data_IF_266820425861
#
_entry.id   IF_266820425861
#
_cell.length_a   1.000
_cell.length_b   1.000
_cell.length_c   1.000
_cell.angle_alpha   90.00
_cell.angle_beta   90.00
_cell.angle_gamma   90.00
#
_symmetry.space_group_name_H-M   'P 1'
#
loop_
_entity.id
_entity.type
_entity.pdbx_description
1 polymer ?
#
# COMPACT_ATOMS: atom_id res chain seq x y z
N UNK A 1 0.87 -13.42 13.00
CA UNK A 1 1.45 -14.77 13.51
C UNK A 1 2.50 -15.72 13.04
N UNK A 2 2.27 -15.68 11.86
CA UNK A 2 3.80 -16.49 10.94
C UNK A 2 5.07 -15.75 11.70
N UNK A 3 4.99 -14.56 11.79
CA UNK A 3 6.41 -13.93 12.28
C UNK A 3 6.85 -14.63 14.11
N UNK A 4 5.58 -14.65 14.89
CA UNK A 4 5.75 -15.44 15.77
C UNK A 4 6.44 -16.89 15.81
N UNK A 5 5.53 -17.61 14.70
CA UNK A 5 5.89 -18.82 14.47
C UNK A 5 7.31 -19.21 13.89
N UNK A 6 8.27 -17.87 13.75
CA UNK A 6 9.10 -17.98 13.10
C UNK A 6 10.34 -18.10 11.70
N UNK A 7 8.47 -18.62 10.92
CA UNK A 7 8.48 -18.77 9.20
C UNK A 7 8.34 -17.59 8.60
N UNK A 8 8.90 -16.11 9.00
CA UNK A 8 8.58 -14.99 8.02
C UNK A 8 9.67 -14.28 9.10
N UNK A 9 10.52 -13.39 8.21
CA UNK A 9 11.32 -12.70 8.67
C UNK A 9 10.78 -11.07 9.79
N UNK A 10 10.86 -11.00 10.77
CA UNK A 10 10.24 -9.48 10.94
C UNK A 10 10.57 -8.44 10.62
N UNK A 11 12.18 -8.22 9.70
CA UNK A 11 11.92 -7.38 9.11
C UNK A 11 11.01 -6.70 8.14
N UNK A 12 10.31 -7.85 7.49
CA UNK A 12 9.37 -7.58 6.19
C UNK A 12 8.00 -7.42 7.05
N UNK A 13 7.94 -8.58 8.42
CA UNK A 13 6.60 -8.59 8.51
C UNK A 13 6.27 -7.65 9.29
N UNK A 14 6.68 -6.81 10.12
CA UNK A 14 6.22 -6.33 10.78
C UNK A 14 5.84 -4.80 10.44
N UNK A 15 6.85 -4.08 9.37
CA UNK A 15 6.50 -2.79 8.23
C UNK A 15 5.31 -3.11 7.48
N UNK A 16 5.31 -3.88 6.89
CA UNK A 16 3.96 -4.59 5.83
C UNK A 16 2.96 -4.69 6.81
N UNK A 17 2.75 -5.39 7.45
CA UNK A 17 1.93 -5.49 8.75
C UNK A 17 1.36 -4.39 9.23
N UNK A 18 1.82 -3.76 9.74
CA UNK A 18 1.48 -2.73 10.73
C UNK A 18 0.90 -1.48 9.10
N UNK A 19 1.67 -1.71 8.34
CA UNK A 19 1.36 -0.49 6.71
C UNK A 19 -0.09 -0.91 6.54
N UNK A 20 -0.09 -2.39 6.27
CA UNK A 20 -1.59 -2.61 5.54
C UNK A 20 -2.55 -2.50 6.14
N UNK A 21 -2.70 -2.55 7.83
CA UNK A 21 -3.33 -2.23 8.80
C UNK A 21 -3.89 -1.04 8.61
N UNK A 22 -2.91 -0.03 8.90
CA UNK A 22 -3.46 1.39 8.86
C UNK A 22 -3.91 1.95 7.73
N UNK A 23 -2.97 1.23 6.72
CA UNK A 23 -4.15 1.82 4.84
C UNK A 23 -4.98 1.32 5.07
N UNK A 24 -5.28 0.60 5.63
CA UNK A 24 -6.71 -0.62 5.81
C UNK A 24 -8.18 0.54 6.34
N UNK A 25 -7.16 0.70 7.11
CA UNK A 25 -8.05 1.42 8.44
C UNK A 25 -8.45 2.98 8.27
N UNK A 26 -7.48 3.69 7.99
CA UNK A 26 -7.21 4.71 7.19
C UNK A 26 -8.59 4.85 6.03
N UNK A 27 -8.24 3.69 5.08
CA UNK A 27 -8.95 4.03 4.09
C UNK A 27 -11.21 3.97 4.52
N UNK A 28 -11.24 3.09 5.12
CA UNK A 28 -12.40 3.30 6.25
C UNK A 28 -12.87 4.69 6.99
N UNK A 29 -11.94 5.26 7.46
CA UNK A 29 -12.05 6.66 7.88
C UNK A 29 -12.26 7.81 6.62
N UNK A 30 -11.62 7.62 5.61
CA UNK A 30 -11.45 8.42 4.55
C UNK A 30 -12.80 8.47 3.67
N UNK A 31 -13.22 6.80 3.26
CA UNK A 31 -14.90 6.66 2.84
C UNK A 31 -15.67 7.65 3.51
N UNK A 32 -15.48 7.07 5.53
CA UNK A 32 -16.92 7.72 6.15
C UNK A 32 -16.69 9.25 5.99
N UNK A 33 -15.52 9.96 5.60
CA UNK A 33 -15.37 11.69 5.52
C UNK A 33 -15.99 12.01 4.02
N UNK A 34 -15.84 11.08 3.43
CA UNK A 34 -16.24 11.59 1.74
C UNK A 34 -17.56 11.54 2.12
N UNK A 35 -18.49 10.10 2.57
CA UNK A 35 -20.38 10.01 2.47
C UNK A 35 -20.94 10.92 3.26
N UNK A 36 -19.97 12.12 3.94
CA UNK A 36 -20.40 13.11 4.61
C UNK A 36 -20.39 14.31 3.91
N UNK A 37 -19.50 15.03 2.94
CA UNK A 37 -19.51 15.53 2.76
C UNK A 37 -18.43 16.67 2.88
N UNK A 38 -17.37 15.79 4.22
CA UNK A 38 -16.63 16.72 5.05
C UNK A 38 -15.09 17.62 3.95
N UNK A 39 -15.52 19.03 4.87
CA UNK A 39 -14.28 19.81 4.59
C UNK A 39 -13.06 19.07 4.41
N UNK A 40 -12.18 19.43 3.15
CA UNK A 40 -10.82 18.30 3.30
C UNK A 40 -11.31 17.02 2.41
N UNK A 41 -12.14 16.63 2.57
CA UNK A 41 -12.23 15.07 2.18
C UNK A 41 -11.53 14.98 0.82
N UNK A 42 -11.20 15.49 -0.22
CA UNK A 42 -10.57 15.15 -1.62
C UNK A 42 -8.90 15.36 -0.49
N UNK A 43 -8.50 16.15 0.04
CA UNK A 43 -6.76 16.36 0.81
C UNK A 43 -6.73 14.69 1.44
N UNK A 44 -7.40 14.31 2.36
CA UNK A 44 -7.62 13.22 2.89
C UNK A 44 -7.51 12.20 2.22
N UNK A 45 -8.16 11.95 0.75
CA UNK A 45 -8.19 10.92 0.05
C UNK A 45 -6.50 10.71 -0.77
N UNK A 46 -6.41 12.20 -0.93
CA UNK A 46 -5.22 11.93 -2.07
C UNK A 46 -3.74 11.72 -0.88
N UNK A 47 -3.94 12.35 0.80
CA UNK A 47 -2.99 11.83 1.38
C UNK A 47 -3.13 10.18 1.64
N UNK A 48 -4.42 10.07 2.38
CA UNK A 48 -4.41 8.29 2.09
C UNK A 48 -3.85 7.32 0.73
N UNK A 49 -3.84 8.09 -0.27
CA UNK A 49 -3.66 7.31 -0.95
C UNK A 49 -2.02 7.61 -1.42
N UNK A 50 -1.57 8.29 -1.20
CA UNK A 50 0.25 8.88 -0.95
C UNK A 50 0.84 7.93 0.31
N UNK A 51 0.01 7.63 1.30
CA UNK A 51 0.20 7.13 2.39
C UNK A 51 0.52 5.27 1.81
N UNK A 52 -0.70 4.82 1.07
CA UNK A 52 -0.97 3.57 0.79
C UNK A 52 0.04 3.35 -0.19
N UNK A 53 0.38 3.85 -1.35
CA UNK A 53 1.54 4.21 -1.67
C UNK A 53 3.00 3.65 -1.19
N UNK A 54 3.37 4.35 -0.58
CA UNK A 54 4.00 4.19 0.31
C UNK A 54 4.25 3.22 0.89
N UNK A 55 3.36 3.00 1.84
CA UNK A 55 3.67 1.15 2.15
C UNK A 55 3.52 0.13 1.74
N UNK A 56 3.26 0.25 0.24
CA UNK A 56 3.33 -0.73 -0.88
C UNK A 56 4.87 -0.85 -0.73
N UNK A 57 5.48 0.38 -1.39
CA UNK A 57 6.87 0.52 -1.78
C UNK A 57 7.87 -0.12 -0.24
N UNK A 58 7.53 0.10 0.64
CA UNK A 58 8.27 -0.43 1.84
C UNK A 58 7.83 -2.00 1.95
N UNK A 59 6.83 -2.11 1.64
CA UNK A 59 6.59 -3.89 1.83
C UNK A 59 7.48 -4.81 0.26
N UNK A 60 7.42 -4.15 -0.78
CA UNK A 60 8.42 -4.81 -1.61
C UNK A 60 9.51 -4.51 -1.39
N UNK A 61 10.33 -3.46 -0.90
CA UNK A 61 11.65 -3.09 -0.65
C UNK A 61 12.51 -4.17 0.59
N UNK A 62 11.06 -4.19 1.30
CA UNK A 62 11.66 -4.75 2.37
C UNK A 62 11.10 -6.45 2.20
N UNK A 63 10.52 -7.33 1.31
CA UNK A 63 10.72 -8.24 0.28
C UNK A 63 11.58 -8.49 -0.06
N UNK A 64 11.68 -8.21 -1.03
CA UNK A 64 13.15 -8.10 -1.59
C UNK A 64 14.36 -8.09 -1.44
N UNK A 65 14.69 -7.14 -0.20
CA UNK A 65 15.56 -7.20 0.62
C UNK A 65 15.92 -8.42 1.47
N UNK A 66 14.84 -9.26 1.80
CA UNK A 66 14.64 -10.60 2.74
C UNK A 66 14.52 -11.55 2.49
N UNK A 67 13.87 -11.98 0.98
CA UNK A 67 14.09 -12.96 0.29
C UNK A 67 15.44 -13.54 -0.53
N UNK A 68 15.83 -14.49 -0.65
CA UNK A 68 17.12 -15.39 -1.37
C UNK A 68 16.94 -14.58 -2.71
N UNK A 69 17.66 -13.73 -3.13
CA UNK A 69 17.81 -13.47 -4.76
C UNK A 69 19.46 -12.38 -4.46
N UNK A 70 19.35 -11.51 -5.54
CA UNK A 70 20.67 -10.37 -5.83
C UNK A 70 20.07 -9.00 -4.82
N UNK A 71 19.14 -8.66 -4.58
CA UNK A 71 18.60 -7.86 -3.50
C UNK A 71 18.94 -8.46 -2.60
N UNK A 72 19.05 -9.95 -1.81
CA UNK A 72 18.89 -10.04 -0.58
C UNK A 72 20.40 -9.69 0.46
N UNK A 73 19.84 -8.53 1.36
CA UNK A 73 20.40 -7.94 1.89
C UNK A 73 19.80 -8.35 3.54
N UNK A 74 19.25 -9.04 3.81
CA UNK A 74 18.62 -8.98 5.20
C UNK A 74 18.01 -10.11 5.94
N UNK A 75 17.61 -10.72 6.59
CA UNK A 75 17.06 -12.31 6.76
C UNK A 75 18.12 -13.18 6.68
N UNK A 76 18.87 -13.21 6.58
CA UNK A 76 20.03 -14.76 5.95
C UNK A 76 19.82 -16.11 6.84
N UNK A 77 19.58 -15.60 8.30
CA UNK A 77 19.30 -16.66 9.00
C UNK A 77 17.98 -17.33 9.02
N UNK A 78 16.99 -15.99 8.75
CA UNK A 78 15.86 -17.21 8.08
C UNK A 78 15.13 -15.88 7.15
N UNK A 79 15.50 -16.49 5.87
CA UNK A 79 14.82 -16.08 4.61
C UNK A 79 13.26 -15.96 4.57
N UNK A 80 13.07 -14.96 3.86
CA UNK A 80 11.46 -14.85 3.38
C UNK A 80 11.01 -15.47 1.84
N UNK A 81 11.32 -16.92 2.36
CA UNK A 81 10.68 -18.12 1.47
C UNK A 81 9.24 -17.87 0.69
N UNK A 82 8.63 -17.85 1.90
CA UNK A 82 6.63 -17.52 1.84
C UNK A 82 6.26 -16.78 0.90
N UNK A 83 6.82 -15.47 0.80
CA UNK A 83 6.31 -14.74 -0.50
C UNK A 83 6.76 -15.17 -2.13
N UNK A 84 7.57 -16.23 -2.00
CA UNK A 84 7.73 -16.94 -3.33
C UNK A 84 7.01 -18.08 -2.90
N UNK A 85 6.47 -18.42 -2.47
CA UNK A 85 5.75 -19.81 -2.45
C UNK A 85 4.13 -19.77 -2.52
N UNK A 86 3.81 -20.22 -3.04
CA UNK A 86 2.33 -20.44 -2.88
C UNK A 86 1.16 -20.41 -1.66
N UNK A 87 0.62 -19.90 -1.18
CA UNK A 87 -0.26 -19.08 -1.34
C UNK A 87 0.00 -17.70 -1.70
N UNK A 88 1.49 -17.41 -0.73
CA UNK A 88 1.65 -15.99 -0.48
C UNK A 88 2.33 -15.21 -1.59
N UNK A 89 3.04 -15.58 -3.00
CA UNK A 89 3.34 -15.60 -4.05
C UNK A 89 2.44 -14.22 -4.92
N UNK A 90 1.09 -14.68 -4.81
CA UNK A 90 0.15 -14.27 -5.25
C UNK A 90 0.13 -12.45 -4.81
N UNK A 91 0.75 -12.20 -3.72
CA UNK A 91 0.84 -10.85 -3.02
C UNK A 91 1.59 -9.89 -3.89
N UNK A 92 3.00 -9.92 -3.92
CA UNK A 92 3.63 -9.58 -4.88
C UNK A 92 2.84 -9.42 -6.25
N UNK A 93 3.05 -10.69 -6.71
CA UNK A 93 2.78 -10.68 -8.15
C UNK A 93 1.29 -10.33 -8.53
N UNK A 94 0.20 -10.14 -7.80
CA UNK A 94 -0.95 -9.48 -8.39
C UNK A 94 -1.70 -8.15 -7.41
N UNK A 95 -1.83 -8.61 -5.99
CA UNK A 95 -2.02 -7.92 -5.08
C UNK A 95 -1.57 -6.43 -4.89
N UNK A 96 -0.36 -6.44 -4.55
CA UNK A 96 0.59 -5.12 -4.46
C UNK A 96 0.47 -4.26 -6.34
N UNK A 97 0.80 -4.90 -7.19
CA UNK A 97 0.27 -4.10 -8.17
C UNK A 97 -0.77 -3.67 -8.71
N UNK A 98 -2.09 -4.29 -8.23
CA UNK A 98 -3.40 -3.84 -8.39
C UNK A 98 -3.52 -2.99 -7.15
N UNK A 99 -3.16 -3.03 -6.60
CA UNK A 99 -3.49 -1.85 -5.33
C UNK A 99 -2.75 -0.67 -5.50
N UNK A 100 -1.53 -0.35 -5.80
CA UNK A 100 -0.71 0.25 -6.75
C UNK A 100 -2.02 1.19 -7.93
N UNK A 101 -2.56 0.14 -8.96
CA UNK A 101 -3.40 0.88 -9.76
C UNK A 101 -4.40 1.16 -9.03
N UNK A 102 -5.12 0.86 -8.41
CA UNK A 102 -6.20 1.26 -7.46
C UNK A 102 -5.88 2.45 -6.94
N UNK A 103 -5.00 2.81 -6.17
CA UNK A 103 -4.41 4.26 -5.84
C UNK A 103 -4.24 5.34 -7.12
N UNK A 104 -3.55 4.37 -7.71
CA UNK A 104 -2.79 5.66 -8.94
C UNK A 104 -4.31 5.85 -9.99
N UNK A 105 -5.34 5.34 -9.90
CA UNK A 105 -7.08 5.28 -10.45
C UNK A 105 -7.54 6.74 -9.59
N UNK A 106 -7.75 6.37 -8.54
CA UNK A 106 -8.06 7.26 -7.37
C UNK A 106 -7.38 8.53 -7.61
N UNK A 107 -6.08 8.67 -7.55
CA UNK A 107 -5.08 10.46 -7.95
C UNK A 107 -5.98 10.67 -9.20
N UNK A 108 -5.96 9.72 -10.28
CA UNK A 108 -6.34 10.38 -11.45
C UNK A 108 -7.55 11.36 -12.12
N UNK A 109 -8.41 10.36 -10.93
CA UNK A 109 -9.88 11.08 -11.17
C UNK A 109 -9.58 12.11 -9.95
N UNK A 110 -8.75 12.41 -9.23
CA UNK A 110 -9.16 13.24 -8.05
C UNK A 110 -8.25 14.59 -8.68
N UNK A 111 -7.38 14.41 -9.79
CA UNK A 111 -7.11 15.76 -10.83
C UNK A 111 -7.81 15.63 -12.04
N UNK A 112 -8.28 15.45 -12.57
CA UNK A 112 -9.52 15.01 -13.75
C UNK A 112 -10.73 16.07 -12.61
N UNK A 113 -10.68 15.78 -11.67
CA UNK A 113 -12.26 16.56 -11.44
C UNK A 113 -11.85 18.24 -10.57
N UNK A 114 -10.43 18.37 -10.35
CA UNK A 114 -9.94 19.74 -10.26
C UNK A 114 -9.48 20.25 -11.55
N UNK A 115 -9.11 19.72 -12.37
CA UNK A 115 -9.08 20.78 -13.70
C UNK A 115 -10.42 20.80 -14.25
N UNK A 116 -11.59 19.88 -14.47
CA UNK A 116 -13.06 20.12 -14.91
C UNK A 116 -13.62 21.10 -13.70
N UNK A 117 -13.10 21.01 -12.73
CA UNK A 117 -13.72 22.48 -11.84
C UNK A 117 -13.25 24.33 -12.14
N UNK A 118 -11.91 23.67 -12.30
CA UNK A 118 -11.27 24.89 -12.79
C UNK A 118 -11.78 25.94 -13.67
N UNK A 119 -11.89 24.75 -14.99
CA UNK A 119 -12.13 25.55 -16.20
C UNK A 119 -13.53 26.08 -15.92
N UNK A 120 -14.79 25.53 -15.17
CA UNK A 120 -15.42 25.93 -14.95
C UNK A 120 -15.73 27.45 -14.66
N UNK A 121 -15.17 27.48 -13.44
CA UNK A 121 -14.43 28.84 -12.86
C UNK A 121 -14.18 30.07 -13.40
N UNK A 122 -14.04 29.54 -14.83
CA UNK A 122 -12.26 30.39 -15.75
C UNK A 122 -13.78 30.93 -17.15
N UNK A 123 -15.11 30.51 -17.21
CA UNK A 123 -15.59 30.55 -17.95
C UNK A 123 -17.05 31.43 -17.67
#
# INVERSE_FOLDING_TARGET
MLWADGRLPWQFALPAGIGDVMTGGLAVVVAARLARNAAGARSAIYAWCLFGIADLVVAVTMGAMTSPGRPHLLAFEAPNLLITSWPLVMIPTFAVPLALMLHGIVLWRLRRETASKGRLAAA
#
